data_IF_535428906389
#
_entry.id   IF_535428906389
#
_cell.length_a   1.000
_cell.length_b   1.000
_cell.length_c   1.000
_cell.angle_alpha   90.00
_cell.angle_beta   90.00
_cell.angle_gamma   90.00
#
_symmetry.space_group_name_H-M   'P 1'
#
loop_
_entity.id
_entity.type
_entity.pdbx_description
1 polymer ?
#
# COMPACT_ATOMS: atom_id res chain seq x y z
N UNK A 1 -4.02 -16.79 -1.77
CA UNK A 1 -5.10 -15.77 -0.92
C UNK A 1 -4.07 -14.14 -1.02
N UNK A 2 -4.36 -13.44 -1.13
CA UNK A 2 -3.78 -12.12 -0.85
C UNK A 2 -3.60 -11.50 -0.18
N UNK A 3 -2.78 -10.96 0.61
CA UNK A 3 -2.69 -10.34 1.63
C UNK A 3 -3.04 -8.63 1.60
N UNK A 4 -4.37 -8.65 2.42
CA UNK A 4 -5.15 -7.28 2.09
C UNK A 4 -4.36 -6.63 3.49
N UNK A 5 -3.65 -4.76 2.71
CA UNK A 5 -2.87 -4.47 3.63
C UNK A 5 -3.43 -2.97 2.99
N UNK A 6 -3.48 -1.92 4.57
CA UNK A 6 -3.84 -0.96 4.20
C UNK A 6 -2.36 -0.02 4.79
N UNK A 7 -2.45 1.03 4.31
CA UNK A 7 -1.56 2.11 4.34
C UNK A 7 -1.80 3.24 4.83
N UNK A 8 -1.24 4.13 6.00
CA UNK A 8 -1.51 4.54 7.03
C UNK A 8 -0.46 5.89 6.51
N UNK A 9 -0.46 6.48 5.89
CA UNK A 9 0.51 7.96 5.84
C UNK A 9 1.41 7.19 4.44
N UNK A 10 1.12 8.55 3.21
CA UNK A 10 1.34 8.27 1.88
C UNK A 10 2.51 9.48 1.31
N UNK A 11 3.49 9.08 2.52
CA UNK A 11 4.53 10.11 2.54
C UNK A 11 5.64 9.37 1.07
N UNK A 12 6.67 9.24 1.80
CA UNK A 12 8.35 8.66 0.73
C UNK A 12 7.87 7.54 0.46
N UNK A 13 7.83 6.98 2.00
CA UNK A 13 7.59 5.12 2.25
C UNK A 13 6.10 4.92 1.71
N UNK A 14 4.91 5.36 2.27
CA UNK A 14 3.74 5.05 1.81
C UNK A 14 3.44 4.81 0.16
N UNK A 15 3.77 6.06 -0.29
CA UNK A 15 4.22 5.87 -2.21
C UNK A 15 5.33 4.79 -2.74
N UNK A 16 6.23 4.36 -2.34
CA UNK A 16 6.92 3.34 -2.10
C UNK A 16 6.81 1.95 -1.90
N UNK A 17 6.58 1.74 -0.82
CA UNK A 17 5.20 0.38 -0.22
C UNK A 17 4.49 0.27 -1.28
N UNK A 18 3.78 1.51 -1.53
CA UNK A 18 1.91 0.94 -2.34
C UNK A 18 3.30 0.65 -4.13
N UNK A 19 3.65 1.46 -4.67
CA UNK A 19 4.86 0.64 -5.81
C UNK A 19 5.22 -0.37 -5.52
N UNK A 20 5.94 -0.85 -4.85
CA UNK A 20 5.97 -2.18 -4.28
C UNK A 20 4.87 -3.25 -4.68
N UNK A 21 4.25 -3.13 -3.72
CA UNK A 21 2.83 -3.91 -3.43
C UNK A 21 2.12 -3.85 -5.44
N UNK A 22 2.18 -3.23 -5.93
CA UNK A 22 1.71 -3.11 -7.30
C UNK A 22 2.28 -4.33 -8.40
N UNK A 23 3.40 -4.55 -8.03
CA UNK A 23 3.95 -5.60 -8.92
C UNK A 23 4.40 -7.18 -7.65
N UNK A 24 3.56 -6.87 -6.64
CA UNK A 24 3.40 -8.48 -5.47
C UNK A 24 1.82 -8.95 -6.13
N UNK A 25 1.93 -9.93 -6.60
CA UNK A 25 1.01 -10.65 -7.14
C UNK A 25 0.07 -11.41 -5.58
N UNK A 26 0.94 -11.19 -4.63
CA UNK A 26 0.80 -11.86 -2.77
C UNK A 26 -0.09 -10.54 -1.95
N UNK A 27 0.30 -9.53 -3.01
CA UNK A 27 -0.25 -8.29 -1.67
C UNK A 27 -1.83 -7.22 -2.50
N UNK A 28 -2.89 -6.99 -1.97
CA UNK A 28 -3.51 -6.22 -2.08
C UNK A 28 -3.90 -5.14 -1.17
N UNK A 29 -3.74 -3.91 -2.00
CA UNK A 29 -3.87 -2.70 -1.28
C UNK A 29 -5.13 -2.18 -1.13
N UNK A 30 -6.03 -2.37 -0.22
CA UNK A 30 -7.25 -2.37 0.42
C UNK A 30 -7.87 -1.05 0.68
N UNK A 31 -6.89 0.04 1.10
CA UNK A 31 -7.01 1.31 1.96
C UNK A 31 -5.85 2.20 1.94
N UNK A 32 -6.12 3.82 1.52
CA UNK A 32 -4.79 4.33 2.09
C UNK A 32 -5.41 5.34 2.70
N UNK A 33 -4.86 5.99 4.04
CA UNK A 33 -5.21 6.83 5.05
C UNK A 33 -3.76 7.93 4.75
N UNK A 34 -4.01 9.09 4.61
CA UNK A 34 -3.44 10.84 4.21
C UNK A 34 -4.39 11.36 4.70
N UNK A 35 -4.21 12.41 5.72
CA UNK A 35 -5.23 13.73 5.74
C UNK A 35 -4.35 14.92 5.10
N UNK A 36 -3.20 14.84 4.52
CA UNK A 36 -2.67 15.61 3.72
C UNK A 36 -2.53 15.48 2.51
#
# INVERSE_FOLDING_TARGET
MKAKVGINGFGRIGRLVFRAAMYNEKVDVVGINDPF
#
